data_IF_005308037310
#
_entry.id   IF_005308037310
#
_cell.length_a   1.000
_cell.length_b   1.000
_cell.length_c   1.000
_cell.angle_alpha   90.00
_cell.angle_beta   90.00
_cell.angle_gamma   90.00
#
_symmetry.space_group_name_H-M   'P 1'
#
loop_
_entity.id
_entity.type
_entity.pdbx_description
1 polymer ?
#
# COMPACT_ATOMS: atom_id res chain seq x y z
N UNK A 1 25.62 -20.57 -23.58
CA UNK A 1 24.64 -19.78 -22.70
C UNK A 1 24.73 -18.54 -22.68
N UNK A 2 23.91 -18.26 -23.80
CA UNK A 2 23.45 -16.77 -23.69
C UNK A 2 22.75 -16.38 -22.30
N UNK A 3 23.52 -14.98 -21.54
CA UNK A 3 22.92 -14.38 -20.68
C UNK A 3 21.69 -14.11 -20.73
N UNK A 4 20.60 -14.52 -20.59
CA UNK A 4 19.10 -13.68 -21.13
C UNK A 4 19.10 -12.42 -20.49
N UNK A 5 19.08 -11.34 -21.55
CA UNK A 5 18.82 -10.24 -21.56
C UNK A 5 18.08 -10.28 -20.97
N UNK A 6 17.83 -9.45 -19.67
CA UNK A 6 16.37 -9.07 -18.27
C UNK A 6 16.06 -7.97 -18.98
N UNK A 7 15.22 -7.85 -19.70
CA UNK A 7 14.54 -7.09 -20.34
C UNK A 7 14.23 -5.85 -19.42
N UNK A 8 14.84 -4.55 -20.19
CA UNK A 8 14.31 -3.21 -18.60
C UNK A 8 13.19 -3.11 -18.37
N UNK A 9 11.85 -3.79 -18.83
CA UNK A 9 10.40 -4.12 -18.41
C UNK A 9 10.53 -4.41 -17.12
N UNK A 10 11.00 -5.29 -16.91
CA UNK A 10 11.09 -6.62 -16.17
C UNK A 10 12.14 -5.76 -14.31
N UNK A 11 12.65 -4.57 -14.82
CA UNK A 11 12.81 -3.94 -13.29
C UNK A 11 11.81 -2.85 -13.31
N UNK A 12 11.25 -3.20 -11.76
CA UNK A 12 10.22 -2.08 -11.89
C UNK A 12 10.21 -0.47 -11.94
N UNK A 13 11.66 -0.12 -11.57
CA UNK A 13 12.00 1.22 -12.04
C UNK A 13 11.50 2.13 -13.17
N UNK A 14 11.16 1.27 -14.36
CA UNK A 14 11.16 2.04 -15.58
C UNK A 14 9.50 2.64 -15.51
N UNK A 15 8.40 1.37 -14.70
CA UNK A 15 7.00 1.97 -14.04
C UNK A 15 7.49 2.94 -13.07
N UNK A 16 8.23 3.09 -12.43
CA UNK A 16 8.09 4.27 -11.08
C UNK A 16 8.79 5.76 -12.23
N UNK A 17 9.22 5.33 -13.09
CA UNK A 17 9.90 6.52 -13.65
C UNK A 17 8.78 7.21 -14.83
N UNK A 18 8.26 6.52 -15.33
CA UNK A 18 7.02 6.52 -15.86
C UNK A 18 5.81 7.74 -15.21
N UNK A 19 5.38 6.60 -13.89
CA UNK A 19 4.14 7.39 -13.37
C UNK A 19 4.85 8.16 -12.64
N UNK A 20 6.26 9.00 -12.26
CA UNK A 20 6.77 10.49 -11.85
C UNK A 20 6.25 11.38 -13.35
N UNK A 21 6.45 11.04 -14.55
CA UNK A 21 6.49 11.87 -15.59
C UNK A 21 4.50 12.49 -15.62
N UNK A 22 3.80 11.10 -15.24
CA UNK A 22 2.43 11.05 -15.72
C UNK A 22 2.00 11.88 -14.35
N UNK A 23 2.63 11.95 -13.19
CA UNK A 23 2.08 12.82 -12.04
C UNK A 23 2.72 13.85 -12.60
N UNK A 24 3.86 14.65 -12.84
CA UNK A 24 4.12 15.95 -13.01
C UNK A 24 3.27 16.26 -14.37
N UNK A 25 3.06 15.83 -15.35
CA UNK A 25 1.55 16.23 -16.30
C UNK A 25 0.46 16.10 -15.84
N UNK A 26 0.14 16.04 -14.60
CA UNK A 26 -1.30 16.23 -14.07
C UNK A 26 -1.99 15.06 -14.12
N UNK A 27 -1.67 14.11 -14.35
CA UNK A 27 -2.34 12.43 -14.46
C UNK A 27 -2.28 11.71 -13.49
N UNK A 28 -2.79 12.24 -11.99
CA UNK A 28 -2.05 11.18 -10.91
C UNK A 28 -3.03 9.63 -11.22
N UNK A 29 -4.41 9.91 -11.68
CA UNK A 29 -4.84 8.38 -12.19
C UNK A 29 -4.20 7.89 -12.85
N UNK A 30 -3.68 7.98 -13.88
CA UNK A 30 -3.32 7.13 -14.83
C UNK A 30 -2.20 6.47 -14.11
N UNK A 31 -1.24 7.62 -13.64
CA UNK A 31 0.04 7.32 -12.38
C UNK A 31 -0.07 5.99 -11.89
N UNK A 32 -1.30 5.90 -10.79
CA UNK A 32 -1.60 5.01 -9.83
C UNK A 32 -1.54 4.06 -10.46
N UNK A 33 -2.72 3.69 -11.79
CA UNK A 33 -3.19 3.19 -12.38
C UNK A 33 -2.18 2.24 -13.10
N UNK A 34 -1.12 2.69 -13.55
CA UNK A 34 0.32 2.46 -13.99
C UNK A 34 1.32 0.98 -12.73
N UNK A 35 1.33 2.44 -12.07
CA UNK A 35 1.82 1.92 -10.51
C UNK A 35 1.65 -0.23 -9.73
N UNK A 36 0.41 0.70 -10.73
CA UNK A 36 -0.94 -1.44 -9.48
C UNK A 36 -1.08 -1.75 -10.60
N UNK A 37 -1.34 -2.22 -11.87
CA UNK A 37 -1.17 -2.93 -12.78
C UNK A 37 0.20 -3.93 -13.00
N UNK A 38 1.27 -2.71 -12.75
CA UNK A 38 2.18 -3.49 -12.57
C UNK A 38 2.83 -4.27 -11.79
N UNK A 39 2.32 -3.49 -10.27
CA UNK A 39 2.22 -5.20 -9.25
C UNK A 39 1.35 -6.44 -9.63
N UNK A 40 -0.14 -5.97 -10.21
CA UNK A 40 -0.94 -6.90 -10.09
C UNK A 40 -0.31 -8.10 -11.52
N UNK A 41 0.61 -7.26 -12.88
CA UNK A 41 1.09 -8.28 -13.47
C UNK A 41 2.03 -9.39 -12.68
N UNK A 42 2.97 -8.60 -12.00
CA UNK A 42 3.89 -9.03 -11.79
C UNK A 42 3.67 -10.66 -10.05
N UNK A 43 2.69 -10.17 -9.69
CA UNK A 43 2.40 -10.86 -8.21
C UNK A 43 0.79 -11.00 -8.69
N UNK A 44 0.90 -12.91 -8.43
CA UNK A 44 -0.34 -13.32 -8.64
C UNK A 44 -0.96 -13.38 -6.88
N UNK A 45 -1.01 -12.85 -6.16
CA UNK A 45 -1.70 -13.02 -4.59
C UNK A 45 -2.44 -11.23 -4.73
N UNK A 46 -2.07 -10.39 -5.66
CA UNK A 46 -2.56 -9.30 -6.02
C UNK A 46 -3.87 -9.62 -6.60
N UNK A 47 -4.30 -10.05 -8.00
CA UNK A 47 -5.23 -10.45 -8.49
C UNK A 47 -6.34 -11.45 -7.90
N UNK A 48 -5.50 -12.62 -7.38
CA UNK A 48 -6.39 -13.69 -7.03
C UNK A 48 -6.36 -15.03 -8.12
N UNK A 49 -6.21 -14.59 -9.27
CA UNK A 49 -6.34 -15.24 -10.73
C UNK A 49 -5.02 -15.71 -11.28
N UNK A 50 -4.59 -16.86 -11.22
CA UNK A 50 -3.25 -17.09 -11.37
C UNK A 50 -3.08 -17.32 -12.91
N UNK A 51 -2.31 -16.13 -13.73
CA UNK A 51 -2.16 -15.91 -15.05
C UNK A 51 -2.18 -17.50 -15.90
N UNK A 52 -3.00 -17.49 -16.69
CA UNK A 52 -2.96 -18.98 -17.86
C UNK A 52 -1.55 -19.39 -18.37
N UNK A 53 -1.05 -17.86 -18.96
CA UNK A 53 0.54 -18.28 -19.67
C UNK A 53 1.65 -19.20 -17.91
N UNK A 54 1.47 -18.80 -17.08
CA UNK A 54 2.14 -19.13 -15.74
C UNK A 54 2.00 -20.54 -15.38
N UNK A 55 1.78 -21.88 -16.26
CA UNK A 55 1.30 -23.23 -16.14
C UNK A 55 2.34 -24.34 -15.42
N UNK A 56 3.46 -23.32 -15.53
CA UNK A 56 4.81 -24.36 -14.64
C UNK A 56 4.96 -23.50 -13.31
N UNK A 57 4.69 -24.58 -12.53
CA UNK A 57 4.98 -23.92 -11.23
C UNK A 57 5.69 -23.34 -10.65
N UNK A 58 7.10 -23.63 -11.24
CA UNK A 58 8.47 -23.26 -11.07
C UNK A 58 8.56 -21.90 -10.77
N UNK A 59 7.54 -20.92 -11.78
CA UNK A 59 7.56 -19.38 -11.77
C UNK A 59 7.08 -18.75 -10.62
N UNK A 60 6.66 -19.37 -9.92
CA UNK A 60 6.54 -18.38 -8.41
C UNK A 60 6.62 -19.55 -6.97
N UNK A 61 7.77 -18.67 -6.91
CA UNK A 61 7.83 -18.84 -5.64
C UNK A 61 9.42 -17.28 -5.04
N UNK A 62 8.79 -16.08 -5.72
CA UNK A 62 9.57 -15.32 -4.92
C UNK A 62 8.67 -15.20 -4.25
N UNK A 63 9.03 -15.18 -2.76
CA UNK A 63 7.81 -15.53 -1.40
C UNK A 63 7.76 -14.37 -1.50
N UNK A 64 5.90 -13.61 -1.57
CA UNK A 64 5.67 -12.56 -1.26
C UNK A 64 6.28 -11.57 -0.49
N UNK A 65 7.19 -11.77 0.61
CA UNK A 65 7.78 -10.99 1.43
C UNK A 65 9.46 -10.09 0.33
N UNK A 66 10.10 -11.24 -0.34
CA UNK A 66 10.69 -10.95 -1.64
C UNK A 66 10.44 -10.11 -2.33
N UNK A 67 9.13 -10.38 -2.87
CA UNK A 67 8.39 -9.62 -4.25
C UNK A 67 8.09 -8.24 -3.41
N UNK A 68 7.85 -8.22 -2.41
CA UNK A 68 7.54 -6.69 -1.77
C UNK A 68 9.29 -5.85 -1.69
N UNK A 69 9.62 -6.42 -0.80
CA UNK A 69 10.96 -6.49 -0.51
C UNK A 69 11.84 -5.42 -1.33
N UNK A 70 11.58 -6.60 -2.71
CA UNK A 70 12.66 -5.87 -4.63
C UNK A 70 11.67 -4.98 -5.01
N UNK A 71 10.62 -4.64 -4.84
CA UNK A 71 9.47 -4.03 -6.31
C UNK A 71 8.66 -3.05 -5.15
N UNK A 72 8.82 -2.84 -4.08
CA UNK A 72 8.08 -1.79 -3.23
C UNK A 72 8.79 -1.32 -2.41
N UNK A 73 9.70 -0.68 -2.80
CA UNK A 73 10.75 0.64 -2.32
C UNK A 73 9.97 1.56 -1.37
N UNK A 74 10.59 2.66 -0.67
CA UNK A 74 10.31 3.57 -0.37
C UNK A 74 9.56 4.67 -1.17
N UNK A 75 10.38 5.13 -1.98
CA UNK A 75 9.98 5.47 -3.26
C UNK A 75 8.70 5.18 -3.70
N UNK A 76 8.39 4.63 -4.08
CA UNK A 76 7.36 3.63 -4.86
C UNK A 76 6.11 3.98 -3.84
N UNK A 77 6.19 3.53 -2.23
CA UNK A 77 5.42 4.21 -1.68
C UNK A 77 5.00 5.58 -1.61
N UNK A 78 5.58 6.41 -1.37
CA UNK A 78 5.98 7.76 -1.62
C UNK A 78 5.06 7.88 -2.71
N UNK A 79 5.11 7.98 -3.89
CA UNK A 79 4.70 8.41 -5.06
C UNK A 79 3.31 7.84 -5.77
N UNK A 80 2.92 6.41 -4.81
CA UNK A 80 1.14 6.46 -4.38
C UNK A 80 0.76 7.42 -3.74
N UNK A 81 1.74 7.44 -2.38
CA UNK A 81 1.12 8.77 -1.26
C UNK A 81 0.58 10.02 -2.18
N UNK A 82 1.57 10.63 -3.20
CA UNK A 82 1.66 11.59 -4.17
C UNK A 82 0.47 11.62 -5.18
N UNK A 83 0.17 10.69 -5.58
CA UNK A 83 -0.62 10.23 -7.00
C UNK A 83 -2.42 10.56 -6.12
N UNK A 84 -2.53 9.71 -4.41
CA UNK A 84 -3.61 9.81 -3.31
C UNK A 84 -3.67 10.93 -3.14
N UNK A 85 -3.12 11.63 -2.57
CA UNK A 85 -3.26 13.28 -2.26
C UNK A 85 -4.01 14.14 -3.30
N UNK A 86 -3.03 13.77 -4.35
CA UNK A 86 -3.67 14.80 -5.62
C UNK A 86 -5.45 14.17 -5.81
N UNK A 87 -5.51 13.34 -5.80
CA UNK A 87 -7.11 12.72 -6.03
C UNK A 87 -7.69 12.56 -4.55
N UNK A 88 -7.40 13.53 -3.73
CA UNK A 88 -7.83 13.34 -2.41
C UNK A 88 -7.97 12.62 -1.48
N UNK A 89 -7.55 11.54 -1.84
CA UNK A 89 -7.46 10.35 -0.95
C UNK A 89 -6.83 10.18 0.09
N UNK A 90 -6.96 11.00 1.46
CA UNK A 90 -5.54 11.89 2.23
C UNK A 90 -5.49 10.43 3.29
N UNK A 91 -6.74 9.07 3.27
CA UNK A 91 -6.47 8.06 4.78
C UNK A 91 -5.27 7.19 3.60
N UNK A 92 -5.78 6.72 2.51
CA UNK A 92 -5.20 5.43 1.62
C UNK A 92 -3.50 6.50 1.58
N UNK A 93 -3.48 7.57 1.37
CA UNK A 93 -2.31 8.44 1.07
C UNK A 93 -1.26 8.51 2.48
N UNK A 94 -2.02 8.80 3.68
CA UNK A 94 -1.23 8.61 4.72
C UNK A 94 -1.12 7.71 4.91
N UNK A 95 -1.29 6.22 4.90
CA UNK A 95 -1.03 4.98 4.85
C UNK A 95 0.30 4.53 3.89
N UNK A 96 -0.33 5.21 2.86
CA UNK A 96 1.34 4.63 1.64
C UNK A 96 2.04 5.82 1.89
N UNK A 97 2.28 6.71 3.04
CA UNK A 97 3.51 7.47 3.05
C UNK A 97 4.20 7.11 4.13
N UNK A 98 3.18 6.07 5.14
CA UNK A 98 3.51 5.31 6.49
C UNK A 98 4.72 4.22 5.81
N UNK A 99 3.94 3.91 4.54
CA UNK A 99 4.66 2.69 4.14
C UNK A 99 6.21 3.08 3.26
N UNK A 100 6.09 4.07 2.69
CA UNK A 100 7.66 4.44 2.85
C UNK A 100 8.81 5.56 3.63
N UNK A 101 8.12 5.77 4.99
CA UNK A 101 8.44 5.70 6.28
C UNK A 101 8.49 7.07 6.39
N UNK A 102 8.03 7.88 5.67
CA UNK A 102 7.73 9.10 6.00
C UNK A 102 6.08 9.24 7.07
N UNK A 103 6.72 9.44 8.25
CA UNK A 103 6.08 9.14 9.21
C UNK A 103 5.30 10.66 9.35
N UNK A 104 6.13 11.83 8.76
CA UNK A 104 5.62 13.14 9.04
C UNK A 104 4.70 13.40 8.02
N UNK A 105 4.84 13.45 6.96
CA UNK A 105 3.36 13.62 6.14
C UNK A 105 2.36 12.72 6.17
N UNK A 106 2.56 11.04 6.90
CA UNK A 106 1.40 10.54 6.92
C UNK A 106 0.52 10.99 8.60
N UNK A 107 1.37 11.95 9.19
CA UNK A 107 0.54 12.01 10.27
C UNK A 107 -0.22 13.24 10.15
N UNK A 108 0.72 14.38 9.09
CA UNK A 108 -0.26 15.82 8.65
C UNK A 108 -1.46 15.35 7.69
N UNK A 109 -1.11 14.33 6.73
CA UNK A 109 -2.44 13.42 6.27
C UNK A 109 -3.91 13.30 7.25
N UNK A 110 -3.05 12.84 8.55
CA UNK A 110 -4.56 12.08 9.23
C UNK A 110 -5.07 13.56 9.93
N UNK A 111 -4.13 14.52 9.58
CA UNK A 111 -5.11 15.55 10.77
C UNK A 111 -6.52 16.43 9.39
N UNK A 112 -5.57 16.44 8.56
CA UNK A 112 -6.93 17.15 7.54
C UNK A 112 -7.86 16.64 7.27
N UNK A 113 -8.93 17.80 7.73
CA UNK A 113 -10.37 17.84 7.87
C UNK A 113 -11.03 16.91 6.60
N UNK A 114 -10.44 17.48 5.13
CA UNK A 114 -11.37 16.95 4.32
C UNK A 114 -11.00 15.21 3.91
N UNK A 115 -10.87 14.52 4.48
CA UNK A 115 -10.58 13.43 4.37
C UNK A 115 -11.56 12.25 4.28
N UNK A 116 -12.66 12.20 3.24
CA UNK A 116 -13.13 11.67 2.67
C UNK A 116 -13.04 10.44 2.98
N UNK A 117 -11.99 9.81 2.84
CA UNK A 117 -12.00 8.21 2.56
C UNK A 117 -11.50 7.71 4.17
N UNK A 118 -12.16 8.28 5.28
CA UNK A 118 -11.61 7.99 6.59
C UNK A 118 -12.61 6.96 7.11
N UNK A 119 -12.39 5.82 6.10
CA UNK A 119 -13.18 4.48 6.62
C UNK A 119 -12.36 3.46 7.34
N UNK A 120 -13.19 2.09 8.19
CA UNK A 120 -12.50 1.03 8.49
C UNK A 120 -11.41 0.19 7.86
N UNK A 121 -12.09 0.17 6.76
CA UNK A 121 -11.56 -0.85 6.12
C UNK A 121 -10.01 -0.31 5.13
N UNK A 122 -9.94 0.99 5.63
CA UNK A 122 -7.92 1.57 5.45
C UNK A 122 -7.42 0.78 6.83
N UNK A 123 -8.08 1.47 7.85
CA UNK A 123 -7.03 1.03 9.16
C UNK A 123 -6.94 -0.69 9.28
N UNK A 124 -7.61 -1.99 8.71
CA UNK A 124 -7.25 -3.17 8.54
C UNK A 124 -6.10 -2.96 7.61
N UNK A 125 -5.50 -2.17 6.99
CA UNK A 125 -4.01 -2.60 6.13
C UNK A 125 -2.87 -1.79 6.99
N UNK A 126 -3.42 -1.59 8.09
CA UNK A 126 -2.29 -0.93 8.91
C UNK A 126 -1.82 -2.01 10.33
N UNK A 127 -0.21 -2.10 10.38
CA UNK A 127 0.24 -2.61 11.12
C UNK A 127 0.87 -2.18 11.84
N UNK A 128 0.95 -1.16 11.87
CA UNK A 128 1.81 -0.59 13.32
C UNK A 128 0.88 -0.07 14.23
N UNK A 129 0.43 0.10 15.57
CA UNK A 129 -0.14 0.23 16.57
C UNK A 129 0.25 1.39 16.74
N UNK A 130 0.90 2.14 16.15
CA UNK A 130 1.52 3.81 16.76
C UNK A 130 0.25 5.01 15.98
N UNK A 131 0.40 3.99 14.59
CA UNK A 131 -0.48 4.91 13.37
C UNK A 131 -1.38 4.44 13.51
N UNK A 132 -2.66 3.85 14.61
CA UNK A 132 -3.79 3.64 14.43
C UNK A 132 -3.98 4.22 15.82
N UNK A 133 -3.57 4.38 17.22
CA UNK A 133 -3.76 5.47 18.23
C UNK A 133 -3.47 6.46 17.11
N UNK A 134 -2.95 7.00 16.68
CA UNK A 134 -2.85 8.56 16.02
C UNK A 134 -4.14 8.55 15.69
N UNK A 135 -4.98 7.67 14.61
CA UNK A 135 -6.08 8.03 13.88
C UNK A 135 -7.08 8.11 15.20
N UNK A 136 -6.96 7.07 16.52
CA UNK A 136 -7.96 7.31 17.39
C UNK A 136 -8.05 8.57 18.25
N UNK A 137 -6.41 9.29 18.66
CA UNK A 137 -6.41 10.50 19.24
C UNK A 137 -6.94 11.61 18.28
N UNK A 138 -6.73 11.31 16.60
CA UNK A 138 -7.48 12.10 16.11
C UNK A 138 -9.06 12.45 15.90
N UNK A 139 -9.47 11.13 16.16
CA UNK A 139 -10.83 10.65 15.87
C UNK A 139 -11.19 11.32 17.19
N UNK A 140 -10.67 11.38 18.34
CA UNK A 140 -11.33 11.55 19.71
C UNK A 140 -11.16 12.97 19.97
N UNK A 141 -10.26 13.46 19.70
CA UNK A 141 -10.38 15.31 19.19
C UNK A 141 -11.31 15.77 18.27
N UNK A 142 -11.86 15.32 17.31
CA UNK A 142 -12.80 15.39 16.71
C UNK A 142 -14.45 15.11 16.70
N UNK A 143 -14.84 14.34 18.12
CA UNK A 143 -15.85 13.94 19.01
C UNK A 143 -16.15 13.02 18.24
N UNK A 144 -15.71 11.95 17.04
CA UNK A 144 -16.12 11.04 16.10
C UNK A 144 -16.10 9.71 16.24
N UNK A 145 -16.77 9.75 17.43
CA UNK A 145 -16.55 8.52 19.07
C UNK A 145 -16.80 6.90 18.10
N UNK A 146 -18.01 6.80 17.25
CA UNK A 146 -17.83 5.49 16.42
C UNK A 146 -16.74 5.60 15.45
N UNK A 147 -16.17 5.98 14.72
CA UNK A 147 -14.54 5.69 14.19
C UNK A 147 -13.44 5.42 14.76
N UNK A 148 -13.82 6.51 16.55
CA UNK A 148 -12.62 6.05 17.28
C UNK A 148 -12.81 4.47 17.72
N UNK A 149 -13.66 4.48 17.97
CA UNK A 149 -14.17 2.90 18.60
C UNK A 149 -14.08 2.12 17.85
N UNK A 150 -14.37 1.88 16.15
CA UNK A 150 -13.50 0.89 15.15
C UNK A 150 -12.28 0.78 15.67
N UNK A 151 -11.78 1.97 15.44
CA UNK A 151 -10.11 1.71 15.42
C UNK A 151 -9.40 1.20 16.39
N UNK A 152 -10.03 1.08 18.01
CA UNK A 152 -9.82 0.52 19.04
C UNK A 152 -9.99 -0.72 19.17
N UNK A 153 -11.25 -1.31 18.36
CA UNK A 153 -11.22 -2.54 18.06
C UNK A 153 -10.37 -3.41 17.40
N UNK A 154 -9.80 -2.73 16.45
CA UNK A 154 -8.61 -3.34 15.54
C UNK A 154 -7.44 -3.27 16.53
N UNK A 155 -6.70 -2.13 17.33
CA UNK A 155 -5.96 -2.41 17.75
C UNK A 155 -5.81 -3.65 18.86
N UNK A 156 -7.27 -3.81 19.78
CA UNK A 156 -7.26 -4.70 20.59
C UNK A 156 -7.41 -6.16 19.78
N UNK A 157 -7.33 -6.05 18.36
CA UNK A 157 -7.61 -7.30 18.29
C UNK A 157 -5.79 -8.02 17.56
N UNK A 158 -5.86 -9.83 18.29
CA UNK A 158 -4.80 -10.04 18.18
C UNK A 158 -4.12 -10.07 16.88
N UNK A 159 -4.36 -9.58 15.62
CA UNK A 159 -4.04 -9.14 14.27
C UNK A 159 -2.82 -8.62 14.23
N UNK A 160 -2.77 -7.77 15.25
CA UNK A 160 -1.86 -6.94 15.61
C UNK A 160 -1.00 -7.33 16.49
N UNK A 161 0.06 -8.19 17.28
CA UNK A 161 0.48 -8.34 18.54
C UNK A 161 1.75 -7.78 18.35
N UNK A 162 1.89 -6.05 19.23
CA UNK A 162 3.09 -5.85 19.15
C UNK A 162 4.20 -6.68 20.03
N UNK A 163 3.89 -8.00 20.61
CA UNK A 163 5.00 -8.39 21.32
C UNK A 163 5.23 -9.71 20.93
N UNK A 164 4.59 -10.14 19.50
CA UNK A 164 5.20 -11.21 18.50
C UNK A 164 6.63 -11.18 18.12
N UNK A 165 7.51 -12.09 17.74
CA UNK A 165 8.35 -12.81 17.32
C UNK A 165 9.09 -11.57 16.22
N UNK A 166 9.69 -11.37 16.12
CA UNK A 166 10.37 -10.36 14.57
C UNK A 166 9.60 -11.28 13.19
N UNK A 167 9.24 -11.82 13.21
CA UNK A 167 9.13 -12.99 12.01
C UNK A 167 8.12 -12.79 11.88
N UNK A 168 7.08 -12.87 13.11
CA UNK A 168 5.44 -12.45 12.82
C UNK A 168 4.82 -11.33 12.77
N UNK A 169 6.04 -10.58 13.16
CA UNK A 169 5.85 -9.36 13.05
C UNK A 169 5.88 -8.79 11.70
N UNK A 170 7.33 -9.67 10.84
CA UNK A 170 7.24 -9.17 9.18
C UNK A 170 6.33 -9.79 8.47
N UNK A 171 5.84 -11.18 8.91
CA UNK A 171 4.37 -11.73 8.08
C UNK A 171 3.11 -10.51 7.98
N UNK A 172 2.75 -10.29 9.64
CA UNK A 172 2.06 -9.26 9.76
C UNK A 172 2.13 -7.82 8.84
N UNK A 173 3.04 -7.23 8.74
CA UNK A 173 3.51 -6.22 7.62
C UNK A 173 3.23 -6.74 6.58
N UNK A 174 3.73 -7.40 5.88
CA UNK A 174 3.92 -7.81 4.56
C UNK A 174 2.73 -8.68 4.38
N UNK A 175 1.42 -9.14 4.87
CA UNK A 175 -0.07 -9.28 4.47
C UNK A 175 -0.79 -7.98 4.93
N UNK A 176 -0.29 -7.37 5.68
CA UNK A 176 -1.22 -5.88 5.97
C UNK A 176 -0.85 -4.82 4.44
N UNK A 177 0.07 -4.68 4.01
CA UNK A 177 1.15 -4.36 2.55
C UNK A 177 0.07 -4.86 1.67
N UNK A 178 -0.08 -6.04 1.59
CA UNK A 178 -1.04 -6.39 0.71
C UNK A 178 -1.86 -6.09 0.30
N UNK A 179 -2.58 -6.40 1.32
CA UNK A 179 -4.49 -6.04 1.56
C UNK A 179 -4.17 -4.28 1.17
N UNK A 180 -3.47 -3.25 1.46
CA UNK A 180 -3.89 -1.89 1.23
C UNK A 180 -3.36 -2.01 -0.36
N UNK A 181 -2.31 -2.93 -1.16
CA UNK A 181 -2.22 -3.10 -2.15
C UNK A 181 -3.17 -3.49 -3.09
N UNK A 182 -4.10 -4.79 -3.16
CA UNK A 182 -5.22 -4.88 -3.39
C UNK A 182 -6.45 -4.13 -3.36
N UNK A 183 -6.63 -3.34 -1.90
CA UNK A 183 -7.71 -2.29 -2.26
C UNK A 183 -7.40 -1.23 -3.25
N UNK A 184 -6.29 -0.88 -2.93
CA UNK A 184 -5.69 0.30 -4.31
C UNK A 184 -5.94 -0.32 -5.68
N UNK A 185 -5.57 -0.93 -6.03
CA UNK A 185 -5.47 -1.91 -7.56
C UNK A 185 -7.12 -1.94 -7.66
N UNK A 186 -7.68 -2.49 -6.83
CA UNK A 186 -9.35 -2.79 -7.14
C UNK A 186 -10.32 -1.69 -7.40
N UNK A 187 -9.53 -0.46 -6.28
CA UNK A 187 -10.58 0.87 -6.45
C UNK A 187 -10.00 1.65 -7.90
N UNK A 188 -8.79 1.41 -7.88
CA UNK A 188 -8.39 2.06 -9.33
C UNK A 188 -7.36 1.95 -10.34
N UNK A 189 -7.57 0.83 -10.84
CA UNK A 189 -6.92 0.15 -11.87
C UNK A 189 -8.50 -0.47 -12.98
N UNK A 190 -9.57 0.38 -12.88
CA UNK A 190 -10.45 0.24 -13.67
C UNK A 190 -10.97 1.87 -14.47
N UNK A 191 -10.70 2.72 -14.07
CA UNK A 191 -10.71 3.82 -13.99
C UNK A 191 -10.49 4.51 -15.31
#
# INVERSE_FOLDING_TARGET
>A
MEYDKVDPSSDGKFFVIKSEVLLQNGKPKEALGLLLDFLARACYRMTGVQPLSLKDPKYCPIKFNEFIERRCSKTFFKLIGECLERITHYTSAAIAYFYAEDHSKALELVKNPERWDGMVVWYECIWSVDLLEFFCANYHQKGLIKKRDEVKRLIQSSKINPYGSKKQKLNIKNNKTLLFLRKLWRLHSYS
#
